data_IF_842077125823
#
_entry.id   IF_842077125823
#
_cell.length_a   1.000
_cell.length_b   1.000
_cell.length_c   1.000
_cell.angle_alpha   90.00
_cell.angle_beta   90.00
_cell.angle_gamma   90.00
#
_symmetry.space_group_name_H-M   'P 1'
#
loop_
_entity.id
_entity.type
_entity.pdbx_description
1 polymer ?
#
# COMPACT_ATOMS: atom_id res chain seq x y z
N UNK A 1 10.65 -2.04 21.45
CA UNK A 1 9.06 -3.12 21.62
C UNK A 1 8.56 -2.74 20.43
N UNK A 2 8.89 -3.53 19.32
CA UNK A 2 8.38 -3.29 17.37
C UNK A 2 7.48 -3.54 17.18
N UNK A 3 6.60 -4.51 18.35
CA UNK A 3 5.11 -4.76 17.78
C UNK A 3 4.13 -4.12 17.79
N UNK A 4 3.43 -3.69 16.88
CA UNK A 4 2.41 -2.79 16.04
C UNK A 4 1.20 -3.66 16.88
N UNK A 5 0.35 -3.06 17.62
CA UNK A 5 -1.06 -3.17 18.28
C UNK A 5 -1.60 -3.06 17.43
N UNK A 6 -1.97 -2.40 16.64
CA UNK A 6 -3.07 -1.97 15.78
C UNK A 6 -1.89 -1.44 14.22
N UNK A 7 -2.59 -1.70 13.36
CA UNK A 7 -2.59 -1.51 12.02
C UNK A 7 -3.60 -1.23 10.57
N UNK A 8 -3.81 -0.37 10.53
CA UNK A 8 -4.66 0.31 9.43
C UNK A 8 -4.02 0.50 7.96
N UNK A 9 -5.10 -0.54 7.37
CA UNK A 9 -4.67 -0.11 5.76
C UNK A 9 -5.72 0.71 4.98
N UNK A 10 -5.10 1.94 4.58
CA UNK A 10 -6.37 2.15 3.55
C UNK A 10 -6.00 2.43 2.77
N UNK A 11 -7.10 1.95 1.39
CA UNK A 11 -7.10 1.56 0.37
C UNK A 11 -7.90 3.21 0.08
N UNK A 12 -7.25 4.04 -0.93
CA UNK A 12 -7.55 4.92 -1.59
C UNK A 12 -7.79 5.05 -3.25
N UNK A 13 -8.45 5.58 -4.11
CA UNK A 13 -8.62 5.74 -4.81
C UNK A 13 -7.42 7.31 -5.80
N UNK A 14 -7.87 7.31 -7.07
CA UNK A 14 -6.97 8.16 -7.79
C UNK A 14 -7.36 9.98 -6.65
N UNK A 15 -8.75 10.11 -6.62
CA UNK A 15 -9.13 11.35 -5.69
C UNK A 15 -8.81 11.32 -4.35
N UNK A 16 -7.87 10.00 -4.08
CA UNK A 16 -7.53 10.44 -2.41
C UNK A 16 -8.38 10.13 -1.53
N UNK A 17 -9.68 9.21 -1.88
CA UNK A 17 -11.05 8.82 -0.98
C UNK A 17 -10.90 8.01 -0.78
N UNK A 18 -10.70 7.31 0.35
CA UNK A 18 -10.57 6.23 1.08
C UNK A 18 -12.00 5.08 0.86
N UNK A 19 -11.91 4.11 0.49
CA UNK A 19 -12.72 3.05 -0.30
C UNK A 19 -13.27 1.76 0.46
N UNK A 20 -11.87 1.64 1.15
CA UNK A 20 -11.38 0.67 1.96
C UNK A 20 -10.82 0.92 3.02
N UNK A 21 -11.45 0.42 4.25
CA UNK A 21 -10.15 0.54 5.44
C UNK A 21 -10.18 -0.98 5.95
N UNK A 22 -8.78 -1.34 6.42
CA UNK A 22 -8.58 -2.67 7.12
C UNK A 22 -7.84 -2.38 8.23
N UNK A 23 -8.61 -2.64 9.16
CA UNK A 23 -7.72 -2.64 10.44
C UNK A 23 -7.50 -3.83 11.21
N UNK A 24 -6.34 -4.29 11.48
CA UNK A 24 -5.72 -5.24 11.68
C UNK A 24 -5.08 -5.37 13.46
N UNK A 25 -6.06 -5.96 14.22
CA UNK A 25 -4.69 -5.92 15.83
C UNK A 25 -4.20 -7.18 15.88
N UNK A 26 -3.29 -6.79 17.00
CA UNK A 26 -2.16 -7.51 17.48
C UNK A 26 -1.43 -7.90 16.25
N UNK A 27 -1.15 -7.48 15.08
CA UNK A 27 -0.02 -7.89 14.63
C UNK A 27 1.62 -7.98 14.97
N UNK A 28 2.13 -9.26 15.15
CA UNK A 28 3.48 -9.23 15.48
C UNK A 28 4.47 -8.68 14.70
N UNK A 29 5.45 -8.57 15.21
CA UNK A 29 6.62 -8.04 13.93
C UNK A 29 7.10 -9.66 13.22
N UNK A 30 7.62 -9.00 12.23
CA UNK A 30 7.26 -9.92 10.55
C UNK A 30 6.84 -9.16 9.54
N UNK A 31 7.46 -9.85 8.56
CA UNK A 31 6.40 -9.89 7.17
C UNK A 31 5.14 -10.09 7.28
N UNK A 32 3.95 -9.06 6.84
CA UNK A 32 2.43 -9.67 6.46
C UNK A 32 2.52 -9.36 4.90
N UNK A 33 1.82 -10.45 4.46
CA UNK A 33 0.92 -10.23 3.30
C UNK A 33 -0.48 -9.96 3.71
N UNK A 34 -1.00 -8.87 2.86
CA UNK A 34 -2.54 -8.32 2.34
C UNK A 34 -2.79 -8.44 0.91
N UNK A 35 -3.70 -8.93 0.70
CA UNK A 35 -4.23 -9.51 -0.87
C UNK A 35 -5.43 -8.73 -0.46
N UNK A 36 -5.41 -7.19 -1.33
CA UNK A 36 -7.30 -6.68 -1.58
C UNK A 36 -7.43 -7.52 -2.68
N UNK A 37 -8.95 -8.08 -2.70
CA UNK A 37 -9.55 -8.78 -3.33
C UNK A 37 -10.29 -7.02 -4.66
N UNK A 38 -10.19 -6.08 -4.45
CA UNK A 38 -10.83 -4.50 -5.21
C UNK A 38 -12.27 -4.70 -4.69
N UNK A 39 -12.75 -4.92 -3.45
CA UNK A 39 -13.43 -4.34 -2.79
C UNK A 39 -13.81 -3.44 -1.86
N UNK A 40 -14.88 -2.54 -1.87
CA UNK A 40 -14.88 -1.43 -1.31
C UNK A 40 -15.21 -2.36 0.31
N UNK A 41 -15.58 -1.02 1.53
CA UNK A 41 -15.92 -1.63 2.70
C UNK A 41 -17.59 -2.22 2.91
N UNK A 42 -17.61 -2.48 1.81
CA UNK A 42 -19.51 -2.40 1.59
C UNK A 42 -19.35 -4.31 0.81
N UNK A 43 -18.72 -4.56 0.53
CA UNK A 43 -18.53 -5.89 -0.48
C UNK A 43 -18.65 -5.27 -2.22
N UNK A 44 -18.92 -4.25 -2.55
CA UNK A 44 -19.11 -4.01 -3.58
C UNK A 44 -17.78 -3.78 -4.32
N UNK A 45 -17.96 -4.73 -5.73
CA UNK A 45 -16.26 -4.29 -6.68
C UNK A 45 -16.14 -2.71 -6.77
N UNK A 46 -15.20 -2.61 -6.85
CA UNK A 46 -14.68 -1.21 -7.45
C UNK A 46 -14.13 -1.00 -9.47
N UNK A 47 -14.93 0.24 -9.44
CA UNK A 47 -14.24 0.48 -11.52
C UNK A 47 -12.88 -0.38 -11.28
N UNK A 48 -12.52 -0.50 -12.50
CA UNK A 48 -10.99 -0.60 -12.70
C UNK A 48 -10.56 0.62 -12.71
N UNK A 49 -9.63 0.97 -12.17
CA UNK A 49 -8.42 1.98 -11.61
C UNK A 49 -7.06 1.90 -11.00
N UNK A 50 -6.47 3.11 -10.80
CA UNK A 50 -5.43 3.33 -9.71
C UNK A 50 -5.70 3.42 -8.61
N UNK A 51 -5.23 2.42 -7.33
CA UNK A 51 -5.71 2.36 -6.19
C UNK A 51 -4.51 3.05 -5.30
N UNK A 52 -4.46 3.31 -3.98
CA UNK A 52 -3.16 3.93 -3.38
C UNK A 52 -3.20 2.98 -2.04
N UNK A 53 -2.07 2.59 -1.39
CA UNK A 53 -2.08 1.97 -0.48
C UNK A 53 -1.64 2.67 1.01
N UNK A 54 -2.07 2.90 1.51
CA UNK A 54 -1.90 3.74 2.88
C UNK A 54 -1.82 2.96 4.14
N UNK A 55 -0.61 2.88 5.21
CA UNK A 55 -0.34 2.21 6.00
C UNK A 55 -0.05 2.81 7.09
N UNK A 56 -0.85 2.34 8.80
CA UNK A 56 -0.53 3.29 9.40
C UNK A 56 -0.38 2.13 10.63
N UNK A 57 0.72 2.04 11.25
CA UNK A 57 0.70 1.03 12.85
C UNK A 57 1.63 1.72 13.60
N UNK A 58 0.94 1.35 14.69
CA UNK A 58 0.95 2.07 16.61
C UNK A 58 0.72 0.96 17.00
N UNK A 59 1.70 1.17 17.97
CA UNK A 59 2.10 0.14 19.36
C UNK A 59 1.43 0.82 20.28
N UNK A 60 1.14 -0.18 21.88
CA UNK A 60 0.39 -0.81 22.54
C UNK A 60 -0.06 0.79 22.84
N UNK A 61 0.52 1.85 22.91
CA UNK A 61 0.98 2.55 24.27
C UNK A 61 -0.01 3.93 22.81
N UNK A 62 -0.56 3.41 21.45
CA UNK A 62 -1.16 4.51 20.63
C UNK A 62 0.01 5.09 19.94
N UNK A 63 1.53 5.20 20.02
CA UNK A 63 2.62 5.86 19.38
C UNK A 63 2.94 5.08 17.89
N UNK A 64 2.88 5.84 17.14
CA UNK A 64 3.26 5.65 15.65
C UNK A 64 4.45 5.02 15.45
N UNK A 65 4.32 3.58 15.00
CA UNK A 65 5.58 2.83 14.43
C UNK A 65 5.83 3.14 13.16
N UNK A 66 7.34 3.75 12.50
CA UNK A 66 7.38 3.53 11.56
C UNK A 66 8.06 2.39 10.56
N UNK A 67 6.81 2.37 9.75
CA UNK A 67 6.25 0.49 9.06
C UNK A 67 7.15 1.08 7.58
N UNK A 68 7.92 0.03 6.92
CA UNK A 68 8.72 -0.26 5.58
C UNK A 68 7.39 -0.80 4.86
N UNK A 69 6.31 -0.09 4.09
CA UNK A 69 5.45 -0.76 3.43
C UNK A 69 5.86 -1.25 2.31
N UNK A 70 5.75 -2.52 1.64
CA UNK A 70 6.02 -2.99 0.19
C UNK A 70 4.77 -3.13 -0.69
N UNK A 71 4.95 -2.23 -1.90
CA UNK A 71 3.47 -3.08 -2.53
C UNK A 71 4.07 -3.69 -3.94
N UNK A 72 3.40 -4.95 -4.05
CA UNK A 72 3.84 -5.93 -4.96
C UNK A 72 2.93 -5.60 -6.62
N UNK A 73 3.39 -5.35 -7.30
CA UNK A 73 1.98 -5.29 -8.50
C UNK A 73 2.93 -5.56 -10.28
N UNK A 74 2.30 -5.77 -10.72
CA UNK A 74 2.77 -6.29 -12.13
C UNK A 74 3.20 -4.93 -12.63
N UNK A 75 3.89 -4.30 -13.18
CA UNK A 75 4.53 -3.46 -14.27
C UNK A 75 3.75 -3.89 -15.58
N UNK A 76 3.58 -2.66 -15.80
CA UNK A 76 2.23 -2.71 -17.09
C UNK A 76 3.53 -1.87 -18.35
N UNK A 77 4.53 -1.18 -17.81
CA UNK A 77 5.24 -0.54 -18.47
C UNK A 77 6.49 0.56 -17.87
N UNK A 78 7.78 0.42 -18.96
CA UNK A 78 8.64 1.45 -18.86
C UNK A 78 8.78 2.73 -19.84
N UNK A 79 9.13 3.60 -19.03
CA UNK A 79 8.96 5.47 -19.55
C UNK A 79 10.49 5.47 -19.15
N UNK A 80 11.20 6.53 -20.18
CA UNK A 80 12.34 7.03 -19.86
C UNK A 80 11.46 8.74 -19.11
N UNK A 81 11.77 9.52 -18.20
CA UNK A 81 11.51 10.76 -17.58
C UNK A 81 13.13 11.50 -17.90
N UNK A 82 13.15 13.04 -17.53
CA UNK A 82 14.05 13.39 -17.51
C UNK A 82 15.46 13.19 -16.41
N UNK A 83 14.40 12.58 -15.49
CA UNK A 83 15.26 11.96 -14.24
C UNK A 83 16.05 10.54 -14.33
N UNK A 84 15.20 10.31 -15.35
CA UNK A 84 15.80 8.92 -15.78
C UNK A 84 14.68 7.32 -15.91
N UNK A 85 15.13 6.41 -15.93
CA UNK A 85 13.82 5.37 -16.29
C UNK A 85 12.77 4.75 -14.96
N UNK A 86 11.45 5.38 -15.14
CA UNK A 86 10.54 4.64 -14.31
C UNK A 86 10.14 3.79 -14.59
N UNK A 87 9.65 2.60 -13.65
CA UNK A 87 8.69 1.80 -13.87
C UNK A 87 6.99 1.91 -13.78
N UNK A 88 6.55 1.72 -14.86
CA UNK A 88 4.80 2.11 -15.04
C UNK A 88 4.17 1.16 -13.70
N UNK A 89 3.38 1.10 -13.19
CA UNK A 89 2.28 -0.02 -12.16
C UNK A 89 1.16 0.83 -11.97
N UNK A 90 0.56 0.47 -13.09
CA UNK A 90 -0.84 1.31 -13.13
C UNK A 90 -0.54 2.42 -13.68
N UNK A 91 -1.28 3.87 -13.39
CA UNK A 91 -0.40 4.71 -14.05
C UNK A 91 0.38 5.47 -13.17
N UNK A 92 0.79 5.02 -12.09
CA UNK A 92 2.02 5.17 -11.05
C UNK A 92 3.46 5.43 -11.23
N UNK A 93 4.03 6.01 -11.58
CA UNK A 93 5.56 6.09 -11.39
C UNK A 93 6.45 5.77 -10.34
N UNK A 94 7.25 3.90 -10.97
CA UNK A 94 8.18 3.94 -9.64
C UNK A 94 9.44 4.26 -9.85
N UNK A 95 10.45 4.55 -9.70
CA UNK A 95 11.79 5.16 -9.68
C UNK A 95 12.32 3.34 -9.21
N UNK A 96 13.33 3.54 -10.27
CA UNK A 96 13.69 1.85 -10.01
C UNK A 96 14.69 1.78 -8.73
N UNK A 97 15.24 3.21 -8.17
CA UNK A 97 15.92 3.42 -6.94
C UNK A 97 14.74 2.68 -5.87
N UNK A 98 13.26 3.04 -6.15
CA UNK A 98 12.81 2.64 -5.30
C UNK A 98 11.86 1.06 -5.30
N UNK A 99 12.83 0.14 -6.23
CA UNK A 99 12.33 -0.77 -6.14
C UNK A 99 13.10 -1.82 -5.47
N UNK A 100 12.46 -2.73 -4.43
CA UNK A 100 13.17 -3.63 -3.73
C UNK A 100 13.69 -4.90 -4.14
N UNK A 101 13.24 -5.76 -4.92
CA UNK A 101 13.27 -7.14 -5.57
C UNK A 101 12.21 -6.73 -6.65
N UNK A 102 13.18 -8.00 -7.87
CA UNK A 102 12.30 -8.11 -9.59
C UNK A 102 12.25 -9.13 -9.29
#
# INVERSE_FOLDING_TARGET
NHNAKTVTIEILDDSGQVKRTINLDNINEGEHVYEWNGEDDRGNELSEGNYQFRIKASNAEGEEISTRTYITGTITGVRYSDSGPVLILGEQQIKLSDVYEI
#
